data_IF_783648640838
#
_entry.id   IF_783648640838
#
_cell.length_a   1.000
_cell.length_b   1.000
_cell.length_c   1.000
_cell.angle_alpha   90.00
_cell.angle_beta   90.00
_cell.angle_gamma   90.00
#
_symmetry.space_group_name_H-M   'P 1'
#
loop_
_entity.id
_entity.type
_entity.pdbx_description
1 polymer ?
#
# COMPACT_ATOMS: atom_id res chain seq x y z
N UNK A 1 -8.31 -10.42 -4.74
CA UNK A 1 -7.41 -9.33 -5.45
C UNK A 1 -6.77 -9.86 -6.63
N UNK A 2 -6.44 -8.25 -7.90
CA UNK A 2 -5.81 -9.02 -8.92
C UNK A 2 -4.75 -8.12 -9.12
N UNK A 3 -3.68 -8.25 -9.35
CA UNK A 3 -2.27 -8.19 -9.52
C UNK A 3 -2.45 -7.97 -10.98
N UNK A 4 -2.40 -6.69 -11.48
CA UNK A 4 -2.80 -6.08 -13.30
C UNK A 4 -1.52 -5.82 -13.55
N UNK A 5 -0.27 -5.80 -13.14
CA UNK A 5 1.15 -5.79 -13.62
C UNK A 5 1.95 -6.24 -12.89
N UNK A 6 2.90 -7.24 -13.63
CA UNK A 6 4.24 -7.24 -13.23
C UNK A 6 4.75 -6.81 -14.43
N UNK A 7 5.59 -5.52 -14.11
CA UNK A 7 6.15 -4.80 -15.47
C UNK A 7 7.73 -5.15 -15.64
N UNK A 8 8.43 -5.49 -14.21
CA UNK A 8 9.82 -6.21 -14.40
C UNK A 8 9.76 -7.87 -14.51
N UNK A 9 8.67 -8.00 -15.20
CA UNK A 9 9.10 -10.03 -15.24
C UNK A 9 10.40 -9.47 -16.42
N UNK A 10 11.61 -10.15 -15.91
CA UNK A 10 12.74 -10.62 -16.49
C UNK A 10 13.21 -11.38 -15.31
N UNK A 11 12.59 -12.45 -15.29
CA UNK A 11 13.40 -13.90 -14.48
C UNK A 11 14.01 -13.45 -12.63
N UNK A 12 12.92 -13.16 -11.95
CA UNK A 12 13.53 -12.08 -10.77
C UNK A 12 14.08 -13.46 -9.92
N UNK A 13 15.52 -13.87 -9.41
CA UNK A 13 15.81 -14.52 -9.01
C UNK A 13 15.22 -14.15 -7.37
N UNK A 14 14.60 -15.38 -6.47
CA UNK A 14 14.23 -15.84 -5.32
C UNK A 14 15.41 -15.00 -4.47
N UNK A 15 14.86 -13.55 -3.18
CA UNK A 15 15.75 -13.01 -2.91
C UNK A 15 16.08 -11.94 -3.59
N UNK A 16 15.09 -10.23 -3.83
CA UNK A 16 15.39 -9.34 -4.23
C UNK A 16 15.43 -8.34 -3.41
N UNK A 17 16.82 -7.54 -2.95
CA UNK A 17 17.15 -6.66 -2.18
C UNK A 17 17.62 -5.16 -2.54
N UNK A 18 16.46 -4.48 -2.82
CA UNK A 18 16.03 -2.98 -3.05
C UNK A 18 17.10 -2.01 -2.50
N UNK A 19 17.39 -0.64 -2.79
CA UNK A 19 18.00 -0.07 -1.98
C UNK A 19 16.82 1.27 -1.60
N UNK A 20 16.18 1.35 -2.29
CA UNK A 20 15.21 1.82 -1.70
C UNK A 20 13.57 1.50 -2.42
N UNK A 21 12.43 1.23 -1.75
CA UNK A 21 11.15 0.97 -2.35
C UNK A 21 10.28 1.97 -2.02
N UNK A 22 8.98 2.37 -2.96
CA UNK A 22 7.95 3.24 -2.58
C UNK A 22 6.66 2.18 -2.78
N UNK A 23 5.69 2.30 -1.74
CA UNK A 23 4.45 2.26 -1.74
C UNK A 23 3.42 3.71 -2.14
N UNK A 24 2.88 3.25 -3.11
CA UNK A 24 1.50 3.72 -2.99
C UNK A 24 0.33 3.08 -2.57
N UNK A 25 -0.87 3.54 -2.12
CA UNK A 25 -1.86 3.26 -1.74
C UNK A 25 -2.92 3.85 -1.85
N UNK A 26 -4.59 3.86 -1.93
CA UNK A 26 -5.49 4.10 -2.02
C UNK A 26 -6.42 3.02 -1.57
N UNK A 27 -7.85 3.56 -1.09
CA UNK A 27 -8.96 3.26 -0.87
C UNK A 27 -10.37 3.93 -1.60
N UNK A 28 -10.98 3.17 -2.28
CA UNK A 28 -12.60 3.44 -2.44
C UNK A 28 -13.94 2.87 -2.12
N UNK A 29 -14.46 3.51 -1.20
CA UNK A 29 -15.88 3.34 -0.35
C UNK A 29 -16.79 4.49 -0.84
N UNK A 30 -17.84 3.45 -1.73
CA UNK A 30 -18.76 4.28 -2.43
C UNK A 30 -20.32 4.25 -1.21
N UNK A 31 -20.73 5.40 -0.99
CA UNK A 31 -21.72 5.53 0.12
C UNK A 31 -21.83 5.17 1.91
N UNK A 32 -20.02 5.39 2.04
CA UNK A 32 -19.15 5.05 2.96
C UNK A 32 -20.00 4.58 4.26
N UNK A 33 -20.20 3.29 4.79
CA UNK A 33 -20.17 1.47 4.59
C UNK A 33 -20.28 1.48 3.57
N UNK A 34 -21.80 2.00 3.27
CA UNK A 34 -22.54 0.79 2.63
C UNK A 34 -23.05 0.58 1.13
N UNK A 35 -22.14 1.17 0.25
CA UNK A 35 -21.58 0.55 -0.98
C UNK A 35 -20.73 0.27 -1.25
N UNK A 36 -20.23 -0.23 -2.67
CA UNK A 36 -19.00 -1.02 -3.15
C UNK A 36 -17.91 -0.19 -2.56
N UNK A 37 -16.46 -0.93 -2.18
CA UNK A 37 -15.62 -0.99 -2.28
C UNK A 37 -14.56 -1.62 -2.47
N UNK A 38 -13.25 -0.63 -3.13
CA UNK A 38 -12.33 -0.90 -3.03
C UNK A 38 -10.87 -0.46 -3.00
N UNK A 39 -9.99 -1.12 -3.71
CA UNK A 39 -8.37 -0.50 -2.79
C UNK A 39 -7.57 -0.77 -4.30
N UNK A 40 -6.44 -0.26 -4.15
CA UNK A 40 -5.37 0.25 -5.40
C UNK A 40 -4.23 0.57 -4.38
N UNK A 41 -3.09 -0.18 -5.13
CA UNK A 41 -1.69 0.00 -4.58
C UNK A 41 -0.57 -0.16 -6.17
N UNK A 42 0.88 0.20 -5.88
CA UNK A 42 1.46 0.15 -6.84
C UNK A 42 3.13 0.39 -6.21
N UNK A 43 4.00 -0.23 -5.78
CA UNK A 43 5.47 -0.58 -5.59
C UNK A 43 6.07 -0.05 -6.80
N UNK A 44 6.78 0.94 -6.45
CA UNK A 44 8.32 1.34 -7.24
C UNK A 44 9.68 0.83 -6.28
N UNK A 45 10.79 0.80 -7.42
CA UNK A 45 11.77 1.08 -7.08
C UNK A 45 12.09 3.19 -6.87
N UNK A 46 13.32 3.28 -5.98
CA UNK A 46 13.14 4.83 -6.09
C UNK A 46 14.54 4.77 -6.37
N UNK A 47 14.79 5.94 -7.57
CA UNK A 47 15.78 6.21 -8.30
C UNK A 47 17.07 7.03 -7.32
N UNK A 48 18.06 7.22 -7.47
CA UNK A 48 19.71 7.44 -6.54
C UNK A 48 18.75 9.43 -6.38
N UNK A 49 17.95 9.84 -7.21
CA UNK A 49 17.24 11.48 -6.67
C UNK A 49 16.17 11.52 -6.64
N UNK A 50 15.45 10.24 -5.88
CA UNK A 50 14.33 10.51 -5.47
C UNK A 50 12.90 10.41 -6.43
N UNK A 51 13.15 10.03 -7.51
CA UNK A 51 11.86 9.54 -8.32
C UNK A 51 11.70 8.28 -8.41
N UNK A 52 10.31 7.77 -8.36
CA UNK A 52 9.71 6.74 -8.68
C UNK A 52 9.84 6.63 -10.03
N UNK A 53 10.96 5.91 -10.57
CA UNK A 53 11.33 5.68 -11.87
C UNK A 53 11.67 4.39 -12.19
N UNK A 54 10.95 3.25 -11.66
CA UNK A 54 11.08 1.80 -11.98
C UNK A 54 9.59 1.24 -11.06
N UNK A 55 8.29 1.22 -11.77
CA UNK A 55 7.28 0.14 -11.45
C UNK A 55 8.01 -0.79 -11.28
N UNK A 56 7.47 -1.85 -10.32
CA UNK A 56 7.60 -2.98 -9.93
C UNK A 56 6.46 -3.61 -9.94
N UNK A 57 5.41 -3.55 -9.62
CA UNK A 57 3.95 -4.38 -8.97
C UNK A 57 2.79 -3.32 -8.94
N UNK A 58 2.07 -3.47 -9.88
CA UNK A 58 0.82 -3.09 -8.74
C UNK A 58 -0.28 -3.67 -8.91
N UNK A 59 -1.36 -3.45 -8.15
CA UNK A 59 -2.52 -4.21 -7.90
C UNK A 59 -3.84 -3.83 -7.41
N UNK A 60 -4.98 -4.18 -7.92
CA UNK A 60 -6.33 -3.89 -7.10
C UNK A 60 -7.23 -4.92 -6.32
N UNK A 61 -8.40 -4.47 -5.88
CA UNK A 61 -8.96 -5.41 -5.16
C UNK A 61 -10.37 -5.21 -4.70
N UNK A 62 -11.56 -5.69 -5.53
CA UNK A 62 -12.98 -5.88 -4.99
C UNK A 62 -13.19 -6.14 -3.30
N UNK A 63 -13.12 -5.33 -2.38
CA UNK A 63 -13.33 -5.54 -1.25
C UNK A 63 -14.70 -5.62 -0.84
N UNK A 64 -15.78 -5.60 -1.65
CA UNK A 64 -17.42 -5.51 -1.56
C UNK A 64 -18.14 -4.48 -0.65
N UNK A 65 -18.86 -4.86 0.19
CA UNK A 65 -19.39 -4.03 0.92
C UNK A 65 -19.59 -3.94 2.11
N UNK A 66 -19.79 -2.72 3.01
CA UNK A 66 -20.12 -2.41 4.42
C UNK A 66 -18.42 -2.62 4.59
N UNK A 67 -17.68 -1.90 4.12
CA UNK A 67 -15.86 -1.64 4.27
C UNK A 67 -16.14 -0.16 4.53
N UNK A 68 -15.22 0.67 4.75
CA UNK A 68 -15.52 2.16 5.46
C UNK A 68 -13.94 2.40 4.30
N UNK A 69 -14.32 4.00 4.14
CA UNK A 69 -12.89 4.32 2.99
C UNK A 69 -11.09 4.24 3.96
N UNK A 70 -11.21 4.04 5.47
CA UNK A 70 -10.02 3.94 5.81
C UNK A 70 -9.56 2.59 6.01
N UNK A 71 -10.82 1.54 5.99
CA UNK A 71 -10.82 0.40 6.09
C UNK A 71 -9.80 0.10 4.76
N UNK A 72 -10.46 0.59 3.54
CA UNK A 72 -9.87 0.05 2.04
C UNK A 72 -8.73 0.43 2.16
N UNK A 73 -8.30 1.87 2.39
CA UNK A 73 -6.70 2.18 2.60
C UNK A 73 -6.00 1.75 3.00
N UNK A 74 -6.27 1.41 4.43
CA UNK A 74 -5.38 0.13 5.23
C UNK A 74 -5.20 -1.51 4.70
N UNK A 75 -6.34 -1.68 3.98
CA UNK A 75 -5.99 -3.13 3.24
C UNK A 75 -5.68 -2.75 1.36
N UNK A 76 -5.51 -1.76 1.06
CA UNK A 76 -4.55 -1.62 0.04
C UNK A 76 -2.57 -1.59 0.47
N UNK A 77 -2.34 -0.87 1.70
CA UNK A 77 -1.37 -1.05 1.80
C UNK A 77 -1.08 -2.43 2.35
N UNK A 78 -2.21 -3.17 3.03
CA UNK A 78 -1.79 -4.71 3.17
C UNK A 78 -1.60 -5.22 1.74
N UNK A 79 -2.66 -5.75 1.40
CA UNK A 79 -1.89 -6.38 0.02
C UNK A 79 -0.67 -5.55 -0.93
N UNK A 80 -0.28 -4.57 -0.74
CA UNK A 80 1.00 -4.10 -1.23
C UNK A 80 2.57 -5.02 -0.22
N UNK A 81 1.94 -4.63 1.08
CA UNK A 81 3.40 -5.72 1.85
C UNK A 81 2.87 -7.14 1.70
N UNK A 82 1.80 -7.82 1.47
CA UNK A 82 1.39 -8.94 1.10
C UNK A 82 2.65 -9.63 -0.59
N UNK A 83 2.04 -8.74 -1.30
CA UNK A 83 2.94 -8.57 -2.43
C UNK A 83 4.59 -9.17 -2.10
N UNK A 84 5.25 -7.81 -1.28
CA UNK A 84 6.43 -8.19 -1.12
C UNK A 84 7.03 -9.41 0.01
N UNK A 85 6.15 -9.88 0.76
CA UNK A 85 6.60 -11.24 1.84
C UNK A 85 6.57 -12.11 0.90
N UNK A 86 4.87 -11.99 -0.28
CA UNK A 86 5.28 -13.58 -0.86
C UNK A 86 6.00 -13.57 -1.91
N UNK A 87 6.72 -12.60 -2.87
CA UNK A 87 7.69 -12.28 -3.48
C UNK A 87 9.05 -12.41 -3.01
N UNK A 88 9.23 -12.07 -1.19
CA UNK A 88 10.31 -12.44 -0.44
C UNK A 88 11.70 -11.38 -0.94
N UNK A 89 10.67 -10.24 -1.40
CA UNK A 89 11.66 -9.04 -1.59
C UNK A 89 11.57 -8.06 -0.32
N UNK A 90 12.55 -7.38 -0.20
CA UNK A 90 13.74 -6.92 0.96
C UNK A 90 14.10 -5.50 0.54
N UNK A 91 14.39 -4.57 0.93
CA UNK A 91 15.01 -3.39 0.84
C UNK A 91 15.60 -2.45 2.10
N UNK A 92 16.66 -1.57 1.83
CA UNK A 92 17.47 -1.21 3.04
C UNK A 92 15.99 -0.15 3.85
N UNK A 93 15.18 1.19 2.57
CA UNK A 93 14.62 2.02 3.02
C UNK A 93 12.90 2.12 2.62
N UNK A 94 11.98 1.73 3.04
CA UNK A 94 10.33 0.97 2.57
C UNK A 94 9.65 2.94 3.06
N UNK A 95 9.45 3.42 1.79
CA UNK A 95 8.67 4.66 1.82
C UNK A 95 7.44 4.44 1.79
N UNK A 96 5.92 4.78 2.22
CA UNK A 96 4.99 4.74 1.99
C UNK A 96 4.30 5.82 2.04
N UNK A 97 3.85 6.12 0.95
CA UNK A 97 2.79 7.25 0.49
C UNK A 97 1.64 7.12 0.18
N UNK A 98 0.57 8.13 0.37
CA UNK A 98 -0.54 8.14 -0.05
C UNK A 98 -1.10 9.83 0.50
N UNK A 99 -2.25 9.74 0.23
CA UNK A 99 -3.37 10.97 0.52
C UNK A 99 -4.15 10.49 2.04
N UNK A 100 -4.55 9.89 2.58
CA UNK A 100 -4.54 9.66 3.80
C UNK A 100 -3.87 9.96 5.15
N UNK A 101 -4.07 10.80 5.65
CA UNK A 101 -3.09 11.77 6.79
C UNK A 101 -3.77 10.76 7.62
N UNK A 102 -4.86 10.11 8.18
CA UNK A 102 -5.07 9.54 9.31
C UNK A 102 -4.17 7.86 9.38
N UNK A 103 -4.06 7.36 8.23
CA UNK A 103 -3.51 5.66 8.41
C UNK A 103 -2.19 6.30 8.60
N UNK A 104 -1.73 7.33 7.96
CA UNK A 104 -0.28 7.31 7.68
C UNK A 104 0.31 7.80 8.75
N UNK A 105 -0.49 8.87 10.00
CA UNK A 105 -0.13 9.03 11.33
C UNK A 105 -0.41 8.11 12.20
N UNK A 106 -1.43 7.01 11.96
CA UNK A 106 -1.60 6.33 12.81
C UNK A 106 -0.51 5.31 12.87
N UNK A 107 -0.10 4.64 11.61
CA UNK A 107 1.43 4.03 11.87
C UNK A 107 2.53 4.75 12.04
N UNK A 108 2.63 5.90 12.27
CA UNK A 108 3.92 6.52 12.51
C UNK A 108 3.76 6.82 13.77
N UNK A 109 2.56 6.19 14.59
CA UNK A 109 2.59 6.41 15.89
C UNK A 109 2.18 7.52 16.51
N UNK A 110 1.60 8.76 15.77
CA UNK A 110 1.35 10.23 16.15
C UNK A 110 0.13 10.04 16.73
N UNK A 111 -0.93 9.39 16.17
CA UNK A 111 -2.26 9.04 16.47
C UNK A 111 -2.56 7.59 16.80
N UNK A 112 -3.52 7.48 18.10
CA UNK A 112 -4.17 6.18 18.67
C UNK A 112 -5.02 5.80 17.47
N UNK A 113 -5.06 4.72 17.34
CA UNK A 113 -6.24 3.36 17.08
C UNK A 113 -7.45 2.88 17.61
N UNK A 114 -8.34 3.66 18.46
CA UNK A 114 -9.26 4.00 18.78
C UNK A 114 -10.63 2.78 18.29
N UNK A 115 -10.45 2.56 17.27
CA UNK A 115 -11.73 1.93 16.52
C UNK A 115 -11.24 0.69 16.42
N UNK A 116 -12.16 0.05 16.79
CA UNK A 116 -12.20 -1.50 17.51
C UNK A 116 -12.22 -2.20 15.27
N UNK A 117 -13.30 -1.44 14.42
CA UNK A 117 -13.25 -2.59 13.08
C UNK A 117 -11.73 -1.53 12.87
N UNK A 118 -10.91 -0.82 12.53
CA UNK A 118 -9.79 -0.35 12.17
C UNK A 118 -8.59 -1.28 12.52
N UNK A 119 -8.62 -1.56 14.04
CA UNK A 119 -7.55 -2.02 15.11
C UNK A 119 -7.21 -3.30 13.96
N UNK A 120 -7.96 -4.50 13.89
CA UNK A 120 -7.48 -5.94 13.29
C UNK A 120 -7.06 -5.42 11.57
N UNK A 121 -7.43 -4.34 10.99
CA UNK A 121 -6.60 -3.87 9.63
C UNK A 121 -5.30 -2.78 10.01
N UNK A 122 -4.67 -2.38 11.06
CA UNK A 122 -3.74 -1.65 11.57
C UNK A 122 -2.50 -3.12 11.80
N UNK A 123 -2.88 -3.59 12.46
CA UNK A 123 -2.19 -4.78 13.34
C UNK A 123 -1.96 -5.62 12.20
N UNK A 124 -2.61 -6.12 11.21
CA UNK A 124 -2.14 -6.68 10.12
C UNK A 124 -1.00 -5.87 9.27
N UNK A 125 -1.50 -4.83 8.61
CA UNK A 125 -0.45 -4.28 8.21
C UNK A 125 1.10 -3.73 9.35
N UNK A 126 0.97 -3.75 10.22
CA UNK A 126 2.12 -3.52 11.13
C UNK A 126 2.75 -4.93 11.27
N UNK A 127 2.14 -6.43 11.50
CA UNK A 127 2.71 -7.30 11.62
C UNK A 127 3.28 -7.74 10.02
N UNK A 128 2.92 -7.04 8.77
CA UNK A 128 3.38 -7.43 7.65
C UNK A 128 4.71 -6.27 7.63
N UNK A 129 4.76 -5.10 8.11
CA UNK A 129 5.94 -4.56 8.05
C UNK A 129 6.81 -4.64 8.76
N UNK A 130 6.68 -5.64 9.99
CA UNK A 130 7.36 -6.54 10.53
C UNK A 130 8.15 -7.99 10.20
N UNK A 131 7.60 -8.15 9.46
CA UNK A 131 8.19 -9.38 8.42
C UNK A 131 9.33 -8.66 7.48
N UNK A 132 9.09 -7.66 6.77
CA UNK A 132 10.07 -6.80 5.59
C UNK A 132 11.15 -7.14 6.21
N UNK A 133 12.24 -7.65 5.85
CA UNK A 133 13.63 -7.43 5.82
C UNK A 133 14.01 -5.92 5.08
N UNK A 134 13.62 -5.14 6.27
CA UNK A 134 13.89 -3.28 6.66
C UNK A 134 14.83 -2.49 7.26
N UNK A 135 15.47 -1.93 7.04
CA UNK A 135 16.42 -0.63 7.90
C UNK A 135 16.08 -0.03 8.46
N UNK A 136 14.71 0.95 7.64
CA UNK A 136 13.92 1.80 8.10
C UNK A 136 12.44 2.05 6.79
N UNK A 137 11.39 2.51 8.00
CA UNK A 137 10.30 2.71 7.18
C UNK A 137 9.53 4.16 7.32
N UNK A 138 9.41 4.88 6.25
CA UNK A 138 9.30 6.30 6.29
C UNK A 138 7.73 6.54 5.84
N UNK A 139 6.90 7.24 6.60
CA UNK A 139 5.49 7.65 5.83
C UNK A 139 5.21 8.97 5.57
N UNK A 140 4.39 9.18 4.75
CA UNK A 140 4.54 10.53 3.75
C UNK A 140 3.41 10.55 3.05
N UNK A 141 2.95 11.72 3.77
CA UNK A 141 1.35 12.00 3.03
C UNK A 141 1.93 13.00 1.78
N UNK A 142 0.96 12.96 1.07
CA UNK A 142 1.17 13.05 -0.94
C UNK A 142 -0.30 13.96 -0.67
N UNK A 143 -0.19 14.77 -2.00
CA UNK A 143 -1.70 15.64 -2.80
C UNK A 143 -2.55 14.49 -3.58
N UNK A 144 -3.55 14.07 -3.23
CA UNK A 144 -4.26 13.51 -3.94
C UNK A 144 -4.26 12.99 -5.61
N UNK A 145 -3.59 14.17 -6.40
CA UNK A 145 -3.36 14.36 -7.72
C UNK A 145 -1.83 13.66 -7.93
N UNK A 146 -1.25 13.57 -6.93
CA UNK A 146 0.72 12.06 -6.83
C UNK A 146 -0.15 11.12 -6.58
N UNK A 147 -0.99 10.39 -6.27
CA UNK A 147 -1.88 9.58 -5.53
C UNK A 147 -2.23 8.70 -6.72
N UNK A 148 -2.54 9.34 -8.18
CA UNK A 148 -3.24 9.07 -9.04
C UNK A 148 -3.40 7.50 -9.31
N UNK A 149 -2.18 7.02 -9.34
CA UNK A 149 -2.19 5.71 -9.77
C UNK A 149 -3.01 4.69 -8.78
N UNK A 150 -2.84 4.84 -7.53
CA UNK A 150 -3.42 3.98 -6.50
C UNK A 150 -5.06 4.28 -6.34
N UNK A 151 -5.36 6.15 -6.94
CA UNK A 151 -6.58 5.96 -6.71
C UNK A 151 -7.42 5.65 -7.78
N UNK A 152 -6.78 5.47 -8.88
CA UNK A 152 -7.26 4.90 -9.83
C UNK A 152 -7.40 3.49 -10.06
N UNK A 153 -6.48 2.59 -9.91
CA UNK A 153 -6.69 1.48 -9.37
C UNK A 153 -7.88 1.18 -8.50
N UNK A 154 -8.03 1.63 -7.40
CA UNK A 154 -8.95 1.61 -6.25
C UNK A 154 -10.43 1.77 -6.76
N UNK A 155 -10.54 2.66 -7.72
CA UNK A 155 -11.69 3.00 -8.22
C UNK A 155 -11.92 2.25 -9.19
N UNK A 156 -11.43 1.56 -10.27
CA UNK A 156 -11.41 0.55 -11.01
C UNK A 156 -11.79 -0.71 -10.26
N UNK A 157 -11.42 -0.80 -9.22
CA UNK A 157 -11.85 -2.59 -8.52
C UNK A 157 -13.30 -2.17 -8.15
N UNK A 158 -13.96 -1.20 -8.13
CA UNK A 158 -15.78 -0.74 -7.81
C UNK A 158 -16.31 -0.65 -9.01
#
# INVERSE_FOLDING_TARGET
CTYVGIDKVTIMPYNEHFHRLIIYFDGASRHNPHGPAGCGWAIYEMDRNGADDGRIAHGQCYLGYDVSNNQAEYQGLSEALEYLETNFISCHGLYIRGDSEIVLKQLDGIYQVHSHNIRDYYDDVVNRLDSIDMTFVKYTHIDRSRNYEADGLANDAI
#
